data_IF_371968717363
#
_entry.id   IF_371968717363
#
_cell.length_a   1.000
_cell.length_b   1.000
_cell.length_c   1.000
_cell.angle_alpha   90.00
_cell.angle_beta   90.00
_cell.angle_gamma   90.00
#
_symmetry.space_group_name_H-M   'P 1'
#
loop_
_entity.id
_entity.type
_entity.pdbx_description
1 polymer ?
#
# COMPACT_ATOMS: atom_id res chain seq x y z
N UNK A 1 9.62 -12.26 12.53
CA UNK A 1 9.02 -12.10 11.87
C UNK A 1 8.75 -10.67 11.79
N UNK A 2 9.04 -9.77 11.32
CA UNK A 2 8.91 -7.86 11.02
C UNK A 2 7.74 -7.88 10.16
N UNK A 3 6.87 -7.12 10.81
CA UNK A 3 5.53 -6.82 10.32
C UNK A 3 5.47 -5.32 9.34
N UNK A 4 4.39 -5.18 8.62
CA UNK A 4 4.69 -3.64 7.85
C UNK A 4 4.14 -3.14 8.85
N UNK A 5 4.58 -1.21 8.70
CA UNK A 5 4.64 -0.18 10.04
C UNK A 5 2.51 -0.38 9.51
N UNK A 6 1.97 -0.34 10.09
CA UNK A 6 0.48 0.11 9.66
C UNK A 6 0.02 1.52 10.20
N UNK A 7 -0.29 2.44 9.66
CA UNK A 7 -0.99 3.74 9.45
C UNK A 7 -2.13 3.67 10.84
N UNK A 8 -2.76 4.94 11.35
CA UNK A 8 -3.72 4.85 11.77
C UNK A 8 -5.00 5.08 10.79
N UNK A 9 -4.80 5.59 9.72
CA UNK A 9 -5.76 5.95 8.64
C UNK A 9 -6.30 3.92 8.05
N UNK A 10 -5.25 3.21 8.50
CA UNK A 10 -5.63 1.99 8.07
C UNK A 10 -6.67 1.39 8.67
N UNK A 11 -6.48 1.82 10.66
CA UNK A 11 -7.91 0.99 11.17
C UNK A 11 -9.19 2.16 11.21
N UNK A 12 -9.11 3.59 10.57
CA UNK A 12 -9.42 4.56 10.98
C UNK A 12 -10.66 3.86 9.73
N UNK A 13 -9.86 3.99 8.53
CA UNK A 13 -11.08 3.25 7.45
C UNK A 13 -11.50 2.25 7.16
N UNK A 14 -10.92 0.80 8.48
CA UNK A 14 -11.24 -0.48 8.59
C UNK A 14 -10.66 -1.30 6.91
N UNK A 15 -9.65 -0.65 6.87
CA UNK A 15 -8.27 -1.41 5.76
C UNK A 15 -8.58 -2.64 6.41
N UNK A 16 -7.93 -3.84 5.55
CA UNK A 16 -7.73 -5.23 5.45
C UNK A 16 -6.34 -5.68 4.81
N UNK A 17 -5.53 -6.29 5.12
CA UNK A 17 -4.35 -6.29 4.40
C UNK A 17 -4.68 -8.07 4.20
N UNK A 18 -4.36 -8.50 3.08
CA UNK A 18 -4.22 -9.58 2.24
C UNK A 18 -3.29 -10.14 1.21
N UNK A 19 -2.41 -9.31 1.05
CA UNK A 19 -0.84 -9.89 0.74
C UNK A 19 -0.41 -8.61 0.01
N UNK A 20 1.23 -8.69 0.56
CA UNK A 20 1.54 -9.58 1.32
C UNK A 20 1.59 -9.54 3.14
N UNK A 21 1.74 -10.23 3.87
CA UNK A 21 1.21 -10.43 5.30
C UNK A 21 2.32 -9.79 6.06
N UNK A 22 3.81 -10.74 5.64
CA UNK A 22 4.76 -10.30 5.75
C UNK A 22 5.17 -8.72 5.60
N UNK A 23 6.20 -8.44 6.39
CA UNK A 23 6.17 -6.86 6.40
C UNK A 23 7.71 -6.77 6.17
N UNK A 24 8.77 -7.89 5.40
CA UNK A 24 10.14 -7.85 4.67
C UNK A 24 9.49 -8.14 3.34
N UNK A 25 10.02 -7.28 2.47
CA UNK A 25 9.97 -7.82 1.10
C UNK A 25 11.52 -7.51 0.32
N UNK A 26 11.71 -8.56 -0.56
CA UNK A 26 12.94 -9.03 -0.98
C UNK A 26 12.82 -8.12 -2.49
N UNK A 27 14.52 -7.27 -1.83
CA UNK A 27 14.47 -6.43 -3.04
C UNK A 27 14.36 -7.13 -4.71
N UNK A 28 13.83 -6.63 -5.63
CA UNK A 28 13.87 -7.19 -6.92
C UNK A 28 13.00 -7.90 -7.24
N UNK A 29 12.24 -8.69 -6.00
CA UNK A 29 11.31 -9.67 -6.43
C UNK A 29 10.22 -8.45 -6.63
N UNK A 30 8.74 -9.49 -7.63
CA UNK A 30 7.96 -8.87 -8.31
C UNK A 30 6.78 -10.01 -7.22
N UNK A 31 6.16 -8.82 -6.56
CA UNK A 31 5.23 -9.46 -5.37
C UNK A 31 3.71 -8.74 -5.54
N UNK A 32 2.73 -9.60 -5.42
CA UNK A 32 1.39 -9.00 -5.69
C UNK A 32 1.06 -8.34 -3.92
N UNK A 33 0.42 -7.24 -4.48
CA UNK A 33 -0.06 -6.35 -3.48
C UNK A 33 -1.45 -6.47 -3.33
N UNK A 34 -2.60 -6.49 -2.35
CA UNK A 34 -3.51 -7.15 -2.36
C UNK A 34 -4.54 -6.29 -1.04
N UNK A 35 -5.39 -5.07 -1.23
CA UNK A 35 -5.73 -4.76 -0.32
C UNK A 35 -7.19 -3.91 -0.16
N UNK A 36 -8.35 -4.33 1.36
CA UNK A 36 -9.00 -3.69 0.85
C UNK A 36 -9.00 -2.27 1.83
N UNK A 37 -9.84 -1.54 0.85
CA UNK A 37 -9.18 -0.23 1.17
C UNK A 37 -10.51 0.33 1.25
N UNK A 38 -11.66 0.88 1.82
CA UNK A 38 -12.96 0.48 1.31
C UNK A 38 -13.37 2.72 1.47
N UNK A 39 -13.78 3.08 0.24
CA UNK A 39 -14.39 4.38 0.69
C UNK A 39 -12.99 5.43 -0.25
N UNK A 40 -11.91 5.09 -0.75
CA UNK A 40 -10.92 5.50 -0.98
C UNK A 40 -11.84 6.07 -2.34
N UNK A 41 -11.01 7.10 -2.84
CA UNK A 41 -11.72 7.96 -4.27
C UNK A 41 -10.46 7.52 -5.22
N UNK A 42 -9.42 7.33 -4.28
CA UNK A 42 -8.13 7.22 -5.03
C UNK A 42 -6.91 6.20 -4.29
N UNK A 43 -5.66 5.59 -4.40
CA UNK A 43 -5.05 4.88 -3.83
C UNK A 43 -3.99 4.52 -4.82
N UNK A 44 -2.59 4.87 -4.22
CA UNK A 44 -1.47 4.70 -4.97
C UNK A 44 -0.82 3.87 -3.96
N UNK A 45 0.65 3.19 -4.91
CA UNK A 45 1.98 2.81 -4.42
C UNK A 45 3.46 3.22 -4.17
N UNK A 46 4.05 3.62 -3.56
CA UNK A 46 5.40 4.02 -3.73
C UNK A 46 6.32 2.63 -3.66
N UNK A 47 7.35 3.57 -4.12
CA UNK A 47 8.52 2.20 -4.06
C UNK A 47 9.84 3.14 -3.86
N UNK A 48 10.47 3.07 -3.06
CA UNK A 48 11.57 3.97 -2.78
C UNK A 48 11.27 5.02 -2.93
N UNK A 49 9.77 5.63 -2.13
CA UNK A 49 9.30 6.62 -2.21
C UNK A 49 8.84 7.78 -3.45
N UNK A 50 9.07 6.73 -4.73
CA UNK A 50 8.46 7.39 -5.95
C UNK A 50 7.47 6.78 -5.99
N UNK A 51 6.52 7.38 -6.58
CA UNK A 51 4.85 7.03 -6.82
C UNK A 51 4.94 6.45 -8.43
N UNK A 52 4.20 5.25 -8.04
CA UNK A 52 4.24 4.30 -9.44
C UNK A 52 2.93 4.42 -10.40
N UNK A 53 1.91 4.55 -9.79
CA UNK A 53 0.90 4.91 -10.63
C UNK A 53 -0.83 4.75 -9.55
N UNK A 54 -1.55 4.91 -10.00
CA UNK A 54 -2.64 4.61 -9.22
C UNK A 54 -3.63 3.40 -9.98
N UNK A 55 -3.07 2.51 -10.95
CA UNK A 55 -3.80 1.76 -11.44
C UNK A 55 -3.63 0.64 -10.44
N UNK A 56 -4.77 -0.62 -10.58
CA UNK A 56 -4.92 -1.40 -9.87
C UNK A 56 -6.19 -1.68 -8.37
N UNK A 57 -6.53 0.17 -8.06
CA UNK A 57 -7.42 0.13 -7.41
C UNK A 57 -9.16 0.44 -7.96
N UNK A 58 -9.77 -0.71 -7.66
CA UNK A 58 -10.89 -0.83 -7.76
C UNK A 58 -12.16 -0.57 -6.74
N UNK A 59 -12.66 0.20 -6.15
CA UNK A 59 -13.26 0.05 -5.11
C UNK A 59 -14.30 -0.76 -4.67
N UNK A 60 -14.24 -1.72 -3.67
CA UNK A 60 -12.95 -1.59 -2.39
C UNK A 60 -11.67 -2.08 -2.73
N UNK A 61 -11.05 -2.45 -3.59
CA UNK A 61 -10.18 -3.36 -3.98
C UNK A 61 -8.81 -2.68 -4.39
N UNK A 62 -7.47 -2.96 -3.76
CA UNK A 62 -6.43 -2.72 -4.39
C UNK A 62 -6.01 -3.70 -5.05
N UNK A 63 -5.36 -4.34 -6.27
CA UNK A 63 -4.86 -5.56 -6.36
C UNK A 63 -3.99 -5.35 -7.13
N UNK A 64 -2.48 -5.34 -7.42
CA UNK A 64 -1.27 -4.91 -8.33
C UNK A 64 -0.02 -5.95 -7.72
N UNK A 65 0.33 -5.64 -8.62
CA UNK A 65 1.95 -6.33 -8.53
C UNK A 65 2.64 -5.42 -8.83
N UNK A 66 3.85 -5.25 -7.84
CA UNK A 66 4.70 -4.02 -8.16
C UNK A 66 6.06 -5.30 -7.98
N UNK A 67 7.36 -4.37 -8.76
CA UNK A 67 8.68 -4.37 -8.24
C UNK A 67 9.08 -3.94 -7.50
N UNK A 68 9.78 -4.66 -5.88
CA UNK A 68 10.15 -3.88 -5.16
C UNK A 68 11.59 -3.66 -5.63
N UNK A 69 11.72 -2.30 -4.97
CA UNK A 69 12.61 -1.55 -4.48
C UNK A 69 13.82 -2.04 -4.00
N UNK A 70 14.38 -0.86 -3.43
CA UNK A 70 15.88 -1.36 -2.74
C UNK A 70 15.95 -0.56 -0.96
N UNK A 71 14.47 -0.11 -0.58
CA UNK A 71 14.49 0.78 0.71
C UNK A 71 13.47 0.30 1.23
N UNK A 72 11.76 0.97 0.99
CA UNK A 72 11.22 0.86 1.19
C UNK A 72 9.74 0.73 0.15
N UNK A 73 8.30 -0.09 0.38
CA UNK A 73 6.85 0.26 -0.23
C UNK A 73 6.11 0.67 0.80
N UNK A 74 4.95 1.93 -0.03
CA UNK A 74 4.22 2.70 1.07
C UNK A 74 2.94 2.07 0.18
N UNK A 75 2.20 2.04 0.69
CA UNK A 75 0.29 2.09 0.29
C UNK A 75 -0.80 2.99 1.07
N UNK A 76 -1.08 3.89 -0.19
CA UNK A 76 -1.55 4.98 0.12
C UNK A 76 -2.88 5.43 -0.71
N UNK A 77 -4.19 5.81 0.65
CA UNK A 77 -5.06 6.11 -0.23
C UNK A 77 -5.42 7.46 -0.04
N UNK A 78 -6.65 8.12 -0.93
CA UNK A 78 -6.96 9.47 -0.73
C UNK A 78 -8.78 9.19 -0.55
N UNK A 79 -9.11 9.68 0.24
CA UNK A 79 -10.69 9.91 0.63
C UNK A 79 -10.99 10.93 0.48
N UNK A 80 -12.70 11.18 0.35
CA UNK A 80 -13.49 12.15 -0.36
C UNK A 80 -13.43 13.19 0.53
N UNK A 81 -13.41 14.58 -0.02
CA UNK A 81 -13.01 15.83 0.85
C UNK A 81 -11.55 16.29 1.21
N UNK A 82 -10.06 15.68 0.99
CA UNK A 82 -9.47 15.70 1.05
C UNK A 82 -8.38 15.62 -0.07
N UNK A 83 -7.04 16.90 -0.28
CA UNK A 83 -6.25 16.71 -1.48
C UNK A 83 -4.92 15.86 -0.98
N UNK A 84 -5.08 15.42 -0.15
CA UNK A 84 -3.41 14.71 0.53
C UNK A 84 -4.06 13.43 0.43
N UNK A 85 -3.10 12.35 0.40
CA UNK A 85 -3.14 10.77 0.46
C UNK A 85 -2.88 10.51 1.88
N UNK A 86 -3.25 10.07 2.49
CA UNK A 86 -3.06 9.09 3.87
C UNK A 86 -2.17 8.04 4.03
N UNK A 87 -0.92 7.87 4.46
CA UNK A 87 -0.15 6.31 4.63
C UNK A 87 -1.37 5.50 5.32
N UNK A 88 -1.02 4.51 4.87
CA UNK A 88 -1.85 3.07 5.19
C UNK A 88 -0.83 1.43 5.70
N UNK A 89 0.04 1.58 4.93
CA UNK A 89 0.69 0.86 4.66
C UNK A 89 2.29 0.71 4.69
N UNK A 90 3.30 0.20 5.34
CA UNK A 90 4.76 0.52 4.58
C UNK A 90 5.12 -0.44 5.32
N UNK A 91 5.95 -1.25 3.93
CA UNK A 91 7.02 -1.95 4.08
C UNK A 91 8.66 -1.71 4.00
N UNK A 92 9.49 -2.73 4.42
CA UNK A 92 10.63 -2.97 4.68
C UNK A 92 11.07 -3.69 3.76
N UNK A 93 12.09 -3.15 2.61
CA UNK A 93 13.04 -4.12 1.64
C UNK A 93 14.34 -4.97 2.39
N UNK A 94 14.51 -6.09 2.59
CA UNK A 94 15.95 -6.58 2.58
C UNK A 94 16.05 -7.37 1.12
#
# INVERSE_FOLDING_TARGET
MKFPVIYSAFQTAKCQLVTPIDGVLKKGAVVPIECVIPGAIDVNVTVDSKWIGSEGYKDPILQRKITVGSKEVGIYAKYGGTSSYNGLVKYNVE
#
